data_IF_253055873047
#
_entry.id   IF_253055873047
#
_cell.length_a   1.000
_cell.length_b   1.000
_cell.length_c   1.000
_cell.angle_alpha   90.00
_cell.angle_beta   90.00
_cell.angle_gamma   90.00
#
_symmetry.space_group_name_H-M   'P 1'
#
loop_
_entity.id
_entity.type
_entity.pdbx_description
1 polymer ?
#
# COMPACT_ATOMS: atom_id res chain seq x y z
N UNK A 1 7.52 12.53 -9.91
CA UNK A 1 8.48 12.64 -8.78
C UNK A 1 8.29 11.11 -7.66
N UNK A 2 9.49 11.04 -6.47
CA UNK A 2 9.47 9.83 -6.20
C UNK A 2 8.49 9.81 -5.02
N UNK A 3 7.77 9.66 -4.64
CA UNK A 3 7.01 10.29 -3.21
C UNK A 3 7.60 9.12 -2.35
N UNK A 4 7.85 9.31 -0.61
CA UNK A 4 8.01 7.93 0.21
C UNK A 4 7.04 6.86 0.21
N UNK A 5 7.18 5.57 0.39
CA UNK A 5 5.94 4.44 0.70
C UNK A 5 5.37 5.04 1.43
N UNK A 6 5.52 5.69 2.71
CA UNK A 6 4.70 6.11 3.82
C UNK A 6 3.66 7.25 3.54
N UNK A 7 3.54 8.06 2.67
CA UNK A 7 3.08 8.87 1.97
C UNK A 7 1.58 8.17 1.14
N UNK A 8 1.95 7.09 1.22
CA UNK A 8 0.35 6.51 0.62
C UNK A 8 -0.66 6.29 1.32
N UNK A 9 -1.90 6.88 0.49
CA UNK A 9 -2.85 6.70 1.30
C UNK A 9 -3.28 5.20 1.82
N UNK A 10 -3.79 5.35 3.00
CA UNK A 10 -4.62 4.04 3.60
C UNK A 10 -3.50 3.14 4.30
N UNK A 11 -2.16 3.39 4.38
CA UNK A 11 -1.00 2.85 5.10
C UNK A 11 -0.77 3.69 6.31
N UNK A 12 -1.04 2.81 7.53
CA UNK A 12 -0.33 2.80 8.57
C UNK A 12 0.91 2.57 9.10
N UNK A 13 1.51 3.44 10.13
CA UNK A 13 3.22 3.30 10.27
C UNK A 13 3.89 1.84 10.06
N UNK A 14 3.30 1.30 11.05
CA UNK A 14 3.82 0.05 10.60
C UNK A 14 3.45 -0.66 8.95
N UNK A 15 3.04 -0.76 8.41
CA UNK A 15 2.81 -1.26 7.40
C UNK A 15 4.09 -0.82 6.02
N UNK A 16 3.86 0.77 6.14
CA UNK A 16 5.27 1.32 5.57
C UNK A 16 6.32 1.21 6.00
N UNK A 17 6.73 0.54 7.60
CA UNK A 17 7.82 0.40 7.94
C UNK A 17 8.23 -1.06 6.96
N UNK A 18 7.24 -1.67 6.83
CA UNK A 18 7.09 -3.29 6.55
C UNK A 18 7.60 -2.97 4.87
N UNK A 19 7.33 -2.38 4.22
CA UNK A 19 7.36 -1.86 2.90
C UNK A 19 8.45 -1.65 2.48
N UNK A 20 9.24 -0.78 3.38
CA UNK A 20 10.04 -0.20 3.30
C UNK A 20 11.87 -1.46 3.59
N UNK A 21 11.55 -2.17 4.56
CA UNK A 21 12.33 -3.50 5.17
C UNK A 21 11.95 -4.25 4.08
N UNK A 22 11.20 -4.57 2.83
CA UNK A 22 10.71 -5.40 2.06
C UNK A 22 11.28 -4.57 0.68
N UNK A 23 12.06 -3.83 0.80
CA UNK A 23 12.52 -3.33 -0.36
C UNK A 23 11.86 -2.01 -1.23
N UNK A 24 10.74 -2.03 -0.53
CA UNK A 24 9.58 -0.86 -1.02
C UNK A 24 9.38 0.53 -0.88
N UNK A 25 10.68 1.00 -0.82
CA UNK A 25 10.64 2.24 -0.92
C UNK A 25 10.05 4.20 -0.89
N UNK A 26 9.62 3.56 -2.29
CA UNK A 26 8.39 4.70 -2.95
C UNK A 26 7.43 3.67 -3.68
N UNK A 27 6.32 4.99 -3.94
CA UNK A 27 5.06 4.80 -4.35
C UNK A 27 5.30 4.46 -5.71
N UNK A 28 6.36 4.68 -6.50
CA UNK A 28 6.89 4.25 -7.76
C UNK A 28 6.93 3.01 -8.22
N UNK A 29 7.57 2.26 -7.01
CA UNK A 29 8.25 1.29 -6.79
C UNK A 29 7.13 0.35 -6.85
N UNK A 30 6.48 0.55 -5.36
CA UNK A 30 5.11 -0.31 -5.67
C UNK A 30 4.06 -0.40 -6.70
N UNK A 31 4.02 1.01 -7.51
CA UNK A 31 3.20 0.76 -8.56
C UNK A 31 4.24 -0.23 -9.52
N UNK A 32 5.04 -0.25 -9.69
CA UNK A 32 5.62 -0.80 -10.94
C UNK A 32 5.81 -2.43 -10.62
N UNK A 33 5.36 -2.69 -9.02
CA UNK A 33 5.14 -4.50 -8.41
C UNK A 33 3.44 -4.65 -8.67
N UNK A 34 2.89 -3.78 -8.37
CA UNK A 34 1.63 -3.67 -8.13
C UNK A 34 1.69 -4.71 -6.53
N UNK A 35 0.12 -4.19 -5.98
CA UNK A 35 -0.44 -4.46 -4.62
C UNK A 35 0.10 -6.18 -4.44
N UNK A 36 -0.25 -7.21 -4.80
CA UNK A 36 -0.49 -8.57 -4.80
C UNK A 36 1.06 -8.57 -4.62
N UNK A 37 1.91 -8.56 -5.71
CA UNK A 37 3.68 -8.34 -5.48
C UNK A 37 4.11 -8.24 -4.69
N UNK A 38 3.94 -6.88 -3.74
CA UNK A 38 4.13 -5.92 -2.86
C UNK A 38 4.01 -6.75 -1.62
N UNK A 39 2.54 -7.34 -1.65
CA UNK A 39 2.20 -7.69 -0.21
C UNK A 39 2.95 -9.44 -0.20
N UNK A 40 3.24 -9.65 -1.10
CA UNK A 40 3.35 -11.30 -1.29
C UNK A 40 5.08 -11.12 -0.41
N UNK A 41 6.09 -10.45 -1.40
CA UNK A 41 7.65 -9.92 -0.67
C UNK A 41 7.42 -9.55 0.89
N UNK A 42 6.27 -8.51 1.26
CA UNK A 42 6.24 -8.05 2.51
C UNK A 42 6.13 -9.59 3.26
N UNK A 43 4.69 -10.53 3.00
CA UNK A 43 4.62 -11.48 3.73
C UNK A 43 5.22 -12.90 3.79
N UNK A 44 6.68 -12.50 3.28
CA UNK A 44 7.61 -13.47 2.95
C UNK A 44 8.38 -13.14 4.31
N UNK A 45 8.58 -11.91 4.65
CA UNK A 45 9.82 -11.16 5.53
C UNK A 45 8.83 -10.97 7.17
N UNK A 46 7.44 -11.02 6.74
CA UNK A 46 6.42 -10.48 8.13
C UNK A 46 5.16 -10.98 8.05
N UNK A 47 5.71 -12.51 8.46
CA UNK A 47 4.46 -14.11 8.56
C UNK A 47 3.08 -13.12 8.94
N UNK A 48 2.58 -12.18 10.04
CA UNK A 48 1.89 -11.47 10.52
C UNK A 48 1.33 -10.83 9.60
N UNK A 49 1.70 -10.07 8.56
CA UNK A 49 0.64 -9.53 7.66
C UNK A 49 -0.57 -9.89 7.02
N UNK A 50 -1.42 -9.47 7.87
CA UNK A 50 -2.59 -9.41 6.71
C UNK A 50 -3.18 -9.30 5.79
N UNK A 51 -4.41 -9.39 5.13
CA UNK A 51 -4.70 -9.26 3.70
C UNK A 51 -5.03 -8.20 3.65
N UNK A 52 -5.18 -7.28 5.21
CA UNK A 52 -5.23 -5.88 5.28
C UNK A 52 -4.73 -5.22 4.86
N UNK A 53 -3.16 -5.59 4.67
CA UNK A 53 -2.24 -4.60 4.35
C UNK A 53 -2.43 -4.90 2.68
N UNK A 54 -2.54 -5.80 1.87
CA UNK A 54 -3.08 -6.20 0.44
C UNK A 54 -3.97 -5.26 0.14
N UNK A 55 -5.27 -4.91 0.74
CA UNK A 55 -6.21 -3.92 0.39
C UNK A 55 -5.86 -2.66 0.29
N UNK A 56 -4.75 -2.63 1.45
CA UNK A 56 -4.19 -1.07 1.76
C UNK A 56 -3.75 -0.71 0.76
N UNK A 57 -2.71 -1.85 -0.04
CA UNK A 57 -1.98 -1.43 -0.47
C UNK A 57 -2.91 -0.99 -2.39
N UNK A 58 -3.63 -1.96 -2.39
CA UNK A 58 -4.66 -1.84 -3.91
C UNK A 58 -5.26 -0.38 -3.89
N UNK A 59 -5.93 -0.38 -2.41
CA UNK A 59 -6.93 1.23 -2.16
C UNK A 59 -5.75 2.75 -3.04
N UNK A 60 -4.53 2.36 -2.12
CA UNK A 60 -3.45 3.36 -2.17
C UNK A 60 -2.94 3.76 -3.32
N UNK A 61 -2.92 2.39 -4.09
CA UNK A 61 -2.80 2.66 -5.75
C UNK A 61 -3.60 3.11 -6.68
N UNK A 62 -4.81 2.95 -6.18
CA UNK A 62 -6.39 3.41 -7.24
C UNK A 62 -6.23 5.05 -7.09
N UNK A 63 -5.70 5.66 -5.76
CA UNK A 63 -5.67 6.92 -5.55
C UNK A 63 -7.40 7.05 -4.61
N UNK A 64 -8.00 6.26 -4.65
CA UNK A 64 -9.06 5.71 -4.10
C UNK A 64 -8.84 6.52 -2.47
N UNK A 65 -8.84 7.59 -2.22
CA UNK A 65 -9.32 8.04 -1.08
C UNK A 65 -10.94 7.96 -0.51
N UNK A 66 -11.16 6.70 0.64
CA UNK A 66 -12.25 6.08 0.89
C UNK A 66 -13.05 7.06 0.82
N UNK A 67 -13.17 8.61 1.15
CA UNK A 67 -14.01 9.99 1.22
C UNK A 67 -14.54 10.01 -0.56
N UNK A 68 -13.60 9.63 -1.07
CA UNK A 68 -14.51 9.79 -2.58
C UNK A 68 -15.80 9.13 -2.85
N UNK A 69 -15.92 8.63 -2.22
CA UNK A 69 -17.38 7.53 -2.23
C UNK A 69 -18.67 7.99 -2.35
N UNK A 70 -18.55 8.98 -1.59
CA UNK A 70 -19.86 9.69 -0.92
C UNK A 70 -20.57 10.09 -1.91
N UNK A 71 -20.62 10.53 -3.36
CA UNK A 71 -20.88 11.31 -4.37
C UNK A 71 -21.42 10.65 -5.35
N UNK A 72 -21.87 9.47 -4.85
CA UNK A 72 -22.46 7.84 -6.01
C UNK A 72 -23.75 7.52 -5.54
N UNK A 73 -24.25 8.14 -4.13
CA UNK A 73 -25.40 8.13 -4.11
C UNK A 73 -26.68 8.84 -3.53
N UNK A 74 -26.79 9.53 -4.49
CA UNK A 74 -28.57 10.43 -4.37
C UNK A 74 -29.34 9.95 -5.35
#
# INVERSE_FOLDING_TARGET
MRLPIETLPNLGPKSGHWLREAGITTIAELERLGAVVAFRIVKRRQPTASLNLLWALAAGLEGKDWRELEEITK
#
